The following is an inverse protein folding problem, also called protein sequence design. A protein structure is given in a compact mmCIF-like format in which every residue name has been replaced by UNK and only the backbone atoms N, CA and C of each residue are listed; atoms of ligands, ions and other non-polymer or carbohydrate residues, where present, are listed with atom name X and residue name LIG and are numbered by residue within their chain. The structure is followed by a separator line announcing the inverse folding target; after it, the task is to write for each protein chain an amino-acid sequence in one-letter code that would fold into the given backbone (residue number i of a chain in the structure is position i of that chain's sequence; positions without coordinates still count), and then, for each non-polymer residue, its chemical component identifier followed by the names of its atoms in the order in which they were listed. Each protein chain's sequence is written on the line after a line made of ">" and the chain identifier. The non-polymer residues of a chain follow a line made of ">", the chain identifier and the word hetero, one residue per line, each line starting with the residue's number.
data_IF_896820751793
#
_entry.id   IF_896820751793
#
_cell.length_a   1.000
_cell.length_b   1.000
_cell.length_c   1.000
_cell.angle_alpha   90.00
_cell.angle_beta   90.00
_cell.angle_gamma   90.00
#
_symmetry.space_group_name_H-M   'P 1'
#
loop_
_entity.id
_entity.type
_entity.pdbx_description
1 polymer ?
#
# COMPACT_ATOMS: atom_id res chain seq x y z
N UNK A 1 -8.97 -12.24 -18.96
CA UNK A 1 -8.17 -13.08 -17.97
C UNK A 1 -7.73 -12.04 -17.17
N UNK A 2 -8.06 -12.17 -16.05
CA UNK A 2 -7.02 -11.70 -14.29
C UNK A 2 -6.16 -12.72 -14.60
N UNK A 3 -5.20 -12.20 -14.50
CA UNK A 3 -3.33 -13.28 -14.13
C UNK A 3 -3.40 -13.29 -12.79
N UNK A 4 -3.44 -14.58 -12.42
CA UNK A 4 -3.67 -15.34 -11.01
C UNK A 4 -2.44 -15.65 -10.60
N UNK A 5 -1.14 -15.16 -11.27
CA UNK A 5 -0.17 -15.54 -10.72
C UNK A 5 -0.01 -14.32 -9.42
N UNK A 6 0.41 -15.31 -8.27
CA UNK A 6 0.54 -14.73 -7.31
C UNK A 6 1.58 -13.71 -6.90
N UNK A 7 2.74 -13.05 -7.92
CA UNK A 7 3.39 -11.80 -8.00
C UNK A 7 2.47 -10.73 -7.56
N UNK A 8 1.38 -10.51 -7.34
CA UNK A 8 0.71 -9.29 -6.66
C UNK A 8 -0.28 -9.51 -6.01
N UNK A 9 -0.02 -9.36 -4.48
CA UNK A 9 -1.32 -9.52 -3.46
C UNK A 9 -3.22 -8.88 -4.13
N UNK A 10 -3.89 -9.95 -3.40
CA UNK A 10 -5.15 -9.01 -3.75
C UNK A 10 -5.65 -7.50 -3.45
N UNK A 11 -4.70 -7.70 -2.27
CA UNK A 11 -5.10 -5.85 -1.34
C UNK A 11 -4.63 -4.97 -2.38
N UNK A 12 -3.34 -5.42 -3.45
CA UNK A 12 -3.03 -4.56 -4.43
C UNK A 12 -3.99 -4.19 -5.56
N UNK A 13 -4.47 -5.63 -6.13
CA UNK A 13 -5.14 -5.47 -7.43
C UNK A 13 -7.09 -4.98 -7.09
N UNK A 14 -7.37 -5.12 -5.25
CA UNK A 14 -8.84 -4.84 -4.76
C UNK A 14 -8.33 -3.64 -4.79
N UNK A 15 -7.56 -2.81 -4.25
CA UNK A 15 -7.24 -1.72 -3.55
C UNK A 15 -8.16 -0.45 -4.66
N UNK A 16 -8.80 -0.11 -4.12
CA UNK A 16 -10.12 1.47 -4.87
C UNK A 16 -10.37 2.29 -3.30
N UNK A 17 -9.70 3.17 -3.55
CA UNK A 17 -9.99 4.23 -2.50
C UNK A 17 -11.33 4.53 -2.25
N UNK A 18 -12.01 4.03 -1.79
CA UNK A 18 -13.69 4.31 -1.96
C UNK A 18 -14.50 5.29 -1.29
N UNK A 19 -13.44 5.92 -0.37
CA UNK A 19 -14.35 6.82 0.21
C UNK A 19 -13.55 8.53 0.32
N UNK A 20 -12.78 8.73 -0.17
CA UNK A 20 -11.72 9.86 -0.16
C UNK A 20 -12.20 10.58 -1.10
N UNK A 21 -12.79 11.89 -1.80
CA UNK A 21 -12.86 12.87 -2.63
C UNK A 21 -11.85 13.20 -2.66
N UNK A 22 -11.31 13.64 -3.82
CA UNK A 22 -9.88 14.30 -4.62
C UNK A 22 -10.01 15.91 -4.01
N UNK A 23 -8.99 16.30 -3.38
CA UNK A 23 -8.86 17.54 -3.44
C UNK A 23 -8.26 18.21 -4.77
N UNK A 24 -9.55 19.36 -4.83
CA UNK A 24 -9.40 20.04 -6.18
C UNK A 24 -7.98 21.23 -5.86
N UNK A 25 -6.52 20.44 -7.17
CA UNK A 25 -5.87 21.29 -7.00
C UNK A 25 -4.85 20.67 -7.07
N UNK A 26 -4.63 19.39 -6.31
CA UNK A 26 -3.72 18.38 -5.87
C UNK A 26 -3.56 17.64 -7.20
N UNK A 27 -2.27 17.34 -7.29
CA UNK A 27 -2.00 16.02 -8.76
C UNK A 27 -3.07 14.76 -8.64
N UNK A 28 -3.67 14.17 -9.27
CA UNK A 28 -3.74 12.49 -9.22
C UNK A 28 -3.46 12.21 -8.08
N UNK A 29 -3.80 11.77 -6.75
CA UNK A 29 -3.14 10.59 -5.66
C UNK A 29 -2.91 9.39 -6.40
N UNK A 30 -1.37 9.38 -6.24
CA UNK A 30 -0.84 8.02 -6.95
C UNK A 30 -0.82 6.53 -5.95
N UNK A 31 -1.46 5.59 -6.34
CA UNK A 31 -1.64 4.10 -5.53
C UNK A 31 -0.42 4.50 -4.48
N UNK A 32 0.84 4.33 -5.32
CA UNK A 32 1.69 4.19 -4.30
C UNK A 32 1.93 4.95 -3.35
N UNK A 33 1.31 6.14 -2.85
CA UNK A 33 1.13 7.57 -2.02
C UNK A 33 0.30 6.69 -1.35
N UNK A 34 -0.55 6.15 -1.20
CA UNK A 34 -1.47 5.20 -0.06
C UNK A 34 -0.64 4.19 0.54
N UNK A 35 0.08 3.62 -0.45
CA UNK A 35 1.31 2.07 0.37
C UNK A 35 2.28 2.99 1.09
N UNK A 36 2.45 4.21 1.06
CA UNK A 36 3.36 4.67 1.83
C UNK A 36 3.08 5.65 2.52
N UNK A 37 2.03 6.00 2.85
CA UNK A 37 0.90 6.54 4.04
C UNK A 37 1.00 5.00 5.00
N UNK A 38 0.49 3.85 4.44
CA UNK A 38 -0.67 2.84 5.18
C UNK A 38 0.37 2.45 5.79
N UNK A 39 1.34 1.92 5.02
CA UNK A 39 2.48 0.56 5.00
C UNK A 39 3.80 0.68 5.70
N UNK A 40 4.30 2.33 5.05
CA UNK A 40 5.41 2.31 5.40
C UNK A 40 5.93 2.79 7.33
N UNK A 41 6.93 2.25 7.49
CA UNK A 41 7.44 2.28 9.13
C UNK A 41 7.82 3.74 8.93
N UNK A 42 6.73 4.54 9.87
CA UNK A 42 7.65 5.40 10.29
C UNK A 42 7.70 5.60 11.75
N UNK A 43 8.60 6.93 12.35
CA UNK A 43 8.66 7.22 14.00
C UNK A 43 8.52 8.59 13.66
N UNK A 44 7.66 9.39 14.08
CA UNK A 44 7.14 10.60 14.23
C UNK A 44 7.51 11.41 12.05
N UNK A 45 8.28 12.19 11.67
CA UNK A 45 8.78 12.69 10.71
C UNK A 45 9.53 11.63 10.08
N UNK A 46 10.11 10.90 10.88
CA UNK A 46 11.41 9.74 10.17
C UNK A 46 10.79 8.58 9.41
N UNK A 47 11.06 8.33 8.24
CA UNK A 47 10.87 7.09 7.24
C UNK A 47 12.05 6.41 8.10
N UNK A 48 11.49 5.37 8.59
CA UNK A 48 12.73 4.05 8.98
C UNK A 48 12.30 3.09 7.62
N UNK A 49 11.36 2.35 7.56
CA UNK A 49 11.38 1.67 5.98
C UNK A 49 10.37 1.80 5.39
N UNK A 50 10.59 2.18 4.18
CA UNK A 50 9.64 2.39 3.05
C UNK A 50 9.10 1.28 2.73
N UNK A 51 7.46 1.22 2.17
CA UNK A 51 6.80 0.23 1.71
C UNK A 51 7.65 -0.56 0.70
N UNK A 52 8.39 -0.19 0.06
CA UNK A 52 9.06 -1.19 -1.07
C UNK A 52 10.11 -1.47 -0.50
N UNK A 53 10.66 -1.39 0.65
CA UNK A 53 11.64 -2.68 1.20
C UNK A 53 10.38 -3.50 2.13
N UNK A 54 9.76 -3.34 2.65
CA UNK A 54 9.10 -4.41 3.47
C UNK A 54 8.31 -5.47 2.20
N UNK A 55 7.83 -4.60 1.08
CA UNK A 55 7.51 -5.37 0.01
C UNK A 55 8.60 -6.40 -1.13
N UNK A 56 9.41 -6.79 -0.33
CA UNK A 56 10.69 -7.11 -1.00
C UNK A 56 10.36 -8.57 0.30
N UNK A 57 10.24 -8.67 0.84
CA UNK A 57 10.07 -9.97 1.89
C UNK A 57 8.76 -9.89 1.70
N UNK A 58 8.55 -11.22 1.47
CA UNK A 58 6.91 -11.93 0.83
C UNK A 58 6.17 -11.98 2.38
N UNK A 59 7.07 -12.66 3.32
CA UNK A 59 6.57 -13.09 4.57
C UNK A 59 6.44 -11.60 5.73
N UNK A 60 7.19 -10.64 5.22
CA UNK A 60 6.95 -9.47 5.84
C UNK A 60 5.78 -8.57 5.26
N UNK A 61 5.46 -8.70 4.11
CA UNK A 61 4.69 -8.20 3.27
C UNK A 61 3.12 -8.53 3.35
N UNK A 62 3.40 -9.96 3.46
CA UNK A 62 1.87 -11.08 4.06
C UNK A 62 1.28 -10.37 5.36
N UNK A 63 2.27 -10.42 6.67
CA UNK A 63 2.09 -9.96 7.79
C UNK A 63 1.38 -8.64 7.96
N UNK A 64 1.99 -7.66 7.24
CA UNK A 64 1.69 -6.26 7.36
C UNK A 64 -0.05 -6.23 6.90
N UNK A 65 0.23 -6.91 5.21
CA UNK A 65 -1.33 -6.89 4.85
C UNK A 65 -2.31 -7.26 5.84
N UNK A 66 -2.00 -8.52 6.54
CA UNK A 66 -3.29 -9.17 7.70
C UNK A 66 -3.66 -8.15 8.80
N UNK A 67 -2.01 -7.66 9.27
CA UNK A 67 -2.71 -6.57 10.10
C UNK A 67 -4.04 -5.38 9.78
N UNK A 68 -3.56 -4.86 8.44
CA UNK A 68 -4.35 -3.93 7.82
C UNK A 68 -5.51 -4.40 7.33
N UNK A 69 -6.48 -5.55 7.38
CA UNK A 69 -7.29 -6.49 6.88
C UNK A 69 -7.99 -6.36 7.82
N UNK A 70 -8.22 -6.52 9.22
CA UNK A 70 -8.87 -6.97 10.46
C UNK A 70 -9.53 -5.27 10.86
#
# INVERSE_FOLDING_TARGET
>A
MRRNDNRWTTLLQEWIPRNEKRPVGRPPMRWADSLRKEISVRQGTQLIEPWSTIAKDRKKWIAVIRAHTN
#
